data_IF_751576279960
#
_entry.id   IF_751576279960
#
_cell.length_a   1.000
_cell.length_b   1.000
_cell.length_c   1.000
_cell.angle_alpha   90.00
_cell.angle_beta   90.00
_cell.angle_gamma   90.00
#
_symmetry.space_group_name_H-M   'P 1'
#
loop_
_entity.id
_entity.type
_entity.pdbx_description
1 polymer ?
#
# COMPACT_ATOMS: atom_id res chain seq x y z
N UNK A 1 12.04 21.55 12.96
CA UNK A 1 11.20 22.03 11.57
C UNK A 1 10.30 20.15 11.42
N UNK A 2 9.28 20.18 11.39
CA UNK A 2 8.55 18.82 11.41
C UNK A 2 8.09 18.52 9.58
N UNK A 3 9.17 17.83 8.92
CA UNK A 3 8.46 18.06 7.30
C UNK A 3 7.84 16.66 6.82
N UNK A 4 6.45 16.77 6.43
CA UNK A 4 5.37 16.04 6.36
C UNK A 4 5.79 15.45 5.20
N UNK A 5 6.51 13.88 5.32
CA UNK A 5 6.98 13.27 4.40
C UNK A 5 6.34 12.06 3.87
N UNK A 6 5.54 11.98 3.25
CA UNK A 6 4.16 11.12 2.04
C UNK A 6 4.02 11.02 1.07
N UNK A 7 3.77 9.82 0.37
CA UNK A 7 3.39 9.96 -0.55
C UNK A 7 1.92 9.59 -0.81
N UNK A 8 1.16 9.81 -1.71
CA UNK A 8 -0.08 8.61 -2.35
C UNK A 8 -0.62 8.68 -3.12
N UNK A 9 -1.47 7.86 -3.68
CA UNK A 9 -2.53 7.89 -4.66
C UNK A 9 -3.62 7.13 -4.70
N UNK A 10 -4.68 7.59 -5.73
CA UNK A 10 -6.06 7.46 -5.76
C UNK A 10 -6.70 6.80 -6.99
N UNK A 11 -8.01 5.80 -6.61
CA UNK A 11 -8.18 5.58 -7.83
C UNK A 11 -9.95 5.46 -7.62
N UNK A 12 -10.70 6.04 -8.31
CA UNK A 12 -11.79 6.38 -8.13
C UNK A 12 -12.54 4.97 -9.25
N UNK A 13 -14.13 4.49 -8.76
CA UNK A 13 -14.79 3.51 -9.57
C UNK A 13 -15.93 3.40 -9.40
N UNK A 14 -16.78 2.97 -10.38
CA UNK A 14 -18.13 3.45 -10.28
C UNK A 14 -18.88 1.52 -9.80
N UNK A 15 -18.98 2.22 -8.51
CA UNK A 15 -19.26 0.91 -7.79
C UNK A 15 -19.00 1.27 -6.14
N UNK A 16 -20.05 0.72 -5.17
CA UNK A 16 -20.30 0.80 -4.15
C UNK A 16 -19.32 0.85 -3.23
N UNK A 17 -19.54 1.56 -2.15
CA UNK A 17 -18.09 1.58 -1.43
C UNK A 17 -18.04 0.73 -0.24
N UNK A 18 -19.36 -0.62 -0.39
CA UNK A 18 -19.07 -1.86 0.69
C UNK A 18 -18.03 -2.62 -0.12
N UNK A 19 -18.42 -2.59 -1.80
CA UNK A 19 -17.71 -3.64 -2.73
C UNK A 19 -16.22 -3.46 -2.63
N UNK A 20 -15.84 -1.91 -2.59
CA UNK A 20 -14.53 -1.61 -2.49
C UNK A 20 -13.79 -2.21 -1.62
N UNK A 21 -14.31 -1.72 -0.38
CA UNK A 21 -13.45 -2.38 0.99
C UNK A 21 -13.49 -3.72 1.46
N UNK A 22 -14.72 -4.46 0.68
CA UNK A 22 -14.67 -6.28 1.26
C UNK A 22 -13.23 -6.19 -0.06
N UNK A 23 -12.68 -6.00 -0.96
CA UNK A 23 -11.45 -5.93 -1.62
C UNK A 23 -10.45 -5.81 -0.90
N UNK A 24 -10.46 -4.73 -0.80
CA UNK A 24 -9.58 -3.60 0.34
C UNK A 24 -9.39 -4.90 1.59
N UNK A 25 -10.60 -5.04 2.00
CA UNK A 25 -10.30 -5.93 3.48
C UNK A 25 -10.60 -7.28 3.04
N UNK A 26 -10.05 -7.99 1.64
CA UNK A 26 -9.86 -9.37 1.96
C UNK A 26 -8.64 -9.87 1.89
N UNK A 27 -8.25 -10.89 3.07
CA UNK A 27 -7.37 -11.32 3.19
C UNK A 27 -6.62 -11.96 2.41
N UNK A 28 -5.27 -11.98 1.77
CA UNK A 28 -4.75 -12.30 1.18
C UNK A 28 -5.13 -11.79 -0.40
N UNK A 29 -5.10 -10.59 -0.34
CA UNK A 29 -5.74 -9.77 -1.48
C UNK A 29 -4.69 -9.53 -2.28
N UNK A 30 -3.67 -9.14 -1.79
CA UNK A 30 -2.19 -8.30 -2.37
C UNK A 30 -1.53 -9.71 -3.05
N UNK A 31 -2.41 -10.30 -3.26
CA UNK A 31 -1.47 -11.42 -4.75
C UNK A 31 -2.75 -11.64 -5.66
N UNK A 32 -3.39 -10.71 -5.58
CA UNK A 32 -4.89 -10.60 -6.87
C UNK A 32 -4.33 -9.15 -7.57
N UNK A 33 -3.77 -8.53 -6.95
CA UNK A 33 -3.44 -6.79 -7.40
C UNK A 33 -2.59 -6.15 -7.59
N UNK A 34 -1.19 -6.67 -6.45
CA UNK A 34 -0.04 -6.25 -6.41
C UNK A 34 1.07 -6.37 -6.93
N UNK A 35 1.26 -5.75 -8.30
CA UNK A 35 2.33 -6.25 -8.80
C UNK A 35 3.69 -6.97 -8.65
N UNK A 36 3.94 -6.10 -7.46
CA UNK A 36 5.33 -6.97 -6.67
C UNK A 36 5.38 -7.94 -5.52
N UNK A 37 3.88 -8.15 -5.23
CA UNK A 37 4.01 -9.22 -4.30
C UNK A 37 4.09 -11.02 -4.53
N UNK A 38 4.76 -11.32 -4.19
CA UNK A 38 5.24 -12.85 -4.55
C UNK A 38 4.16 -13.71 -3.85
N UNK A 39 3.27 -13.35 -2.20
CA UNK A 39 3.04 -13.82 -1.59
C UNK A 39 2.73 -12.86 -0.30
N UNK A 40 1.13 -13.53 -0.28
CA UNK A 40 0.94 -12.46 1.21
C UNK A 40 0.30 -13.34 2.09
N UNK A 41 1.08 -14.10 3.44
CA UNK A 41 1.01 -14.88 4.20
C UNK A 41 0.17 -14.57 5.54
N UNK A 42 -1.28 -14.47 5.49
CA UNK A 42 -2.36 -13.94 6.79
C UNK A 42 -2.08 -14.61 7.89
N UNK A 43 -1.37 -13.94 8.82
CA UNK A 43 -1.24 -14.45 10.01
C UNK A 43 -2.45 -14.40 11.12
N UNK A 44 -3.17 -13.40 11.26
CA UNK A 44 -4.44 -12.89 11.75
C UNK A 44 -5.27 -12.26 11.16
N UNK A 45 -5.89 -12.27 10.95
CA UNK A 45 -7.85 -11.55 10.21
C UNK A 45 -8.80 -12.10 10.84
N UNK A 46 -10.09 -10.98 10.60
CA UNK A 46 -10.26 -9.33 10.54
C UNK A 46 -10.09 -8.72 11.55
N UNK A 47 -10.11 -7.11 11.38
CA UNK A 47 -9.80 -5.87 12.58
C UNK A 47 -8.55 -5.68 12.54
N UNK A 48 -9.02 -4.43 13.80
CA UNK A 48 -7.47 -4.33 14.57
C UNK A 48 -6.71 -5.25 15.13
N UNK A 49 -5.34 -5.38 14.97
CA UNK A 49 -4.54 -6.51 15.45
C UNK A 49 -4.53 -7.55 14.42
N UNK A 50 -4.84 -7.52 13.26
CA UNK A 50 -4.72 -7.85 12.16
C UNK A 50 -3.23 -8.37 11.63
N UNK A 51 -2.64 -8.93 11.36
CA UNK A 51 -1.36 -9.17 10.61
C UNK A 51 -1.01 -10.31 9.43
N UNK A 52 -0.22 -9.63 7.95
CA UNK A 52 -0.13 -10.49 7.28
C UNK A 52 1.33 -9.93 7.11
N UNK A 53 2.15 -11.25 6.48
CA UNK A 53 3.29 -11.13 5.72
C UNK A 53 3.48 -10.56 4.26
N UNK A 54 4.01 -9.92 3.84
CA UNK A 54 4.00 -10.16 2.04
C UNK A 54 5.85 -9.68 1.86
N UNK A 55 5.71 -11.23 1.01
CA UNK A 55 7.09 -11.28 0.14
C UNK A 55 6.98 -10.31 -1.34
N UNK A 56 7.83 -10.28 -1.52
CA UNK A 56 8.38 -9.39 -2.80
C UNK A 56 8.89 -10.10 -3.82
N UNK A 57 8.45 -9.59 -4.73
CA UNK A 57 9.57 -10.42 -6.05
C UNK A 57 11.17 -10.37 -5.89
N UNK A 58 11.43 -9.33 -4.90
CA UNK A 58 13.31 -8.80 -4.50
C UNK A 58 13.26 -10.09 -3.56
N UNK A 59 12.89 -10.59 -3.35
CA UNK A 59 13.06 -11.64 -1.93
C UNK A 59 12.96 -10.77 -0.48
N UNK A 60 12.58 -9.41 -0.73
CA UNK A 60 12.35 -8.83 0.33
C UNK A 60 11.12 -9.25 1.00
N UNK A 61 10.74 -9.82 2.33
CA UNK A 61 9.53 -10.00 3.53
C UNK A 61 9.46 -8.24 4.63
N UNK A 62 8.07 -8.35 4.73
CA UNK A 62 7.83 -7.65 5.09
C UNK A 62 6.50 -7.73 5.89
N UNK A 63 6.53 -7.24 7.26
CA UNK A 63 5.24 -7.59 8.01
C UNK A 63 4.32 -6.38 8.09
N UNK A 64 2.55 -6.74 7.70
CA UNK A 64 1.94 -5.42 7.96
C UNK A 64 1.21 -5.66 9.19
N UNK A 65 0.90 -4.47 9.98
CA UNK A 65 -0.01 -4.89 10.99
C UNK A 65 -1.11 -3.55 11.21
N UNK A 66 -1.88 -4.40 11.11
CA UNK A 66 -2.70 -3.03 11.22
C UNK A 66 -3.39 -2.74 12.39
N UNK A 67 -3.66 -1.61 13.05
CA UNK A 67 -3.43 -0.93 14.36
C UNK A 67 -4.66 -0.09 14.36
N UNK A 68 -5.42 0.46 13.40
CA UNK A 68 -6.76 0.77 13.43
C UNK A 68 -7.54 0.60 12.14
N UNK A 69 -8.59 -0.58 12.37
CA UNK A 69 -9.48 -1.05 11.58
C UNK A 69 -10.90 0.28 11.90
N UNK A 70 -11.22 1.00 10.73
CA UNK A 70 -12.35 1.85 10.58
C UNK A 70 -13.46 1.66 9.32
N UNK A 71 -14.51 2.58 9.75
CA UNK A 71 -15.40 2.24 8.96
C UNK A 71 -15.25 2.73 7.22
N UNK A 72 -14.22 3.23 7.06
CA UNK A 72 -13.54 3.75 5.76
C UNK A 72 -12.17 2.79 4.93
N UNK A 73 -11.91 2.52 6.07
CA UNK A 73 -10.74 1.15 5.20
C UNK A 73 -10.24 1.17 6.89
N UNK A 74 -8.79 0.77 6.68
CA UNK A 74 -7.64 0.78 7.88
C UNK A 74 -6.07 1.13 7.31
N UNK A 75 -5.17 1.52 8.64
CA UNK A 75 -4.37 1.92 9.23
C UNK A 75 -3.40 0.80 9.17
N UNK A 76 -2.15 1.00 9.05
CA UNK A 76 -0.91 -0.34 8.98
C UNK A 76 0.29 0.57 9.36
N UNK A 77 0.99 -0.42 10.16
CA UNK A 77 2.23 -0.31 9.93
C UNK A 77 3.12 -1.58 9.12
N UNK A 78 4.06 -0.92 9.04
CA UNK A 78 4.93 -2.13 7.99
C UNK A 78 6.61 -2.03 7.98
N UNK A 79 6.68 -2.63 7.60
CA UNK A 79 8.46 -3.17 7.68
C UNK A 79 8.73 -4.49 7.73
N UNK A 80 10.32 -4.21 7.74
CA UNK A 80 10.96 -5.60 8.36
C UNK A 80 11.01 -6.23 9.83
N UNK A 81 12.52 -5.45 9.92
CA UNK A 81 12.49 -5.83 11.48
C UNK A 81 11.75 -4.66 12.61
N UNK A 82 11.95 -2.92 11.57
CA UNK A 82 10.88 -2.01 12.19
C UNK A 82 10.25 -1.53 11.41
N UNK A 83 8.55 -1.89 12.22
CA UNK A 83 7.54 -1.52 10.87
C UNK A 83 7.26 0.36 11.65
N UNK A 84 8.24 0.93 11.12
CA UNK A 84 7.83 2.58 11.31
C UNK A 84 7.26 2.84 10.26
N UNK A 85 7.04 2.54 9.08
CA UNK A 85 6.62 2.84 7.96
C UNK A 85 5.04 3.03 8.23
N UNK A 86 3.83 3.93 8.42
CA UNK A 86 2.58 4.14 8.23
C UNK A 86 1.71 3.99 7.42
N UNK A 87 0.68 3.30 6.73
CA UNK A 87 0.57 3.49 5.70
C UNK A 87 -1.56 3.27 5.76
N UNK A 88 -2.13 4.06 5.16
CA UNK A 88 -3.48 4.13 5.22
C UNK A 88 -4.10 4.11 3.66
N UNK A 89 -5.30 3.19 4.21
CA UNK A 89 -5.77 2.30 2.83
C UNK A 89 -7.33 3.54 3.57
N UNK A 90 -8.15 4.03 2.51
CA UNK A 90 -8.88 4.77 2.97
C UNK A 90 -10.22 4.50 1.57
N UNK A 91 -11.12 4.43 1.90
CA UNK A 91 -12.54 4.53 0.81
C UNK A 91 -13.43 5.09 1.21
N UNK A 92 -13.83 6.45 0.05
CA UNK A 92 -14.98 7.32 0.20
C UNK A 92 -15.95 7.03 -0.73
N UNK A 93 -17.23 7.47 -0.54
CA UNK A 93 -17.64 7.30 -1.79
C UNK A 93 -18.77 9.12 -2.06
N UNK A 94 -19.09 9.62 -3.26
CA UNK A 94 -19.64 10.28 -3.23
C UNK A 94 -20.24 10.37 -5.03
N UNK A 95 -21.84 10.33 -4.52
CA UNK A 95 -22.46 10.34 -5.96
C UNK A 95 -22.41 9.07 -6.94
N UNK A 96 -22.36 8.00 -6.26
CA UNK A 96 -22.19 5.92 -6.64
C UNK A 96 -20.71 6.14 -6.94
N UNK A 97 -20.05 6.91 -6.78
CA UNK A 97 -18.46 6.80 -7.40
C UNK A 97 -17.67 6.54 -6.21
N UNK A 98 -17.07 5.55 -5.69
CA UNK A 98 -15.93 5.54 -4.49
C UNK A 98 -14.85 5.09 -5.01
N UNK A 99 -14.02 5.96 -3.83
CA UNK A 99 -12.52 6.08 -4.33
C UNK A 99 -11.88 5.42 -2.98
N UNK A 100 -10.83 4.60 -3.72
CA UNK A 100 -9.47 4.79 -2.66
C UNK A 100 -8.37 5.45 -2.66
N UNK A 101 -7.93 5.56 -1.54
CA UNK A 101 -7.07 6.60 -1.35
C UNK A 101 -5.89 5.63 -1.01
N UNK A 102 -4.70 5.33 -1.38
CA UNK A 102 -3.27 4.73 -0.28
C UNK A 102 -2.44 5.99 -0.02
N UNK A 103 -1.79 6.14 1.24
CA UNK A 103 -0.78 7.47 1.72
C UNK A 103 0.47 6.24 2.67
N UNK A 104 1.11 6.73 1.75
CA UNK A 104 2.48 5.74 3.19
C UNK A 104 3.52 7.42 3.04
N UNK A 105 3.52 7.14 4.46
CA UNK A 105 4.69 8.14 5.49
C UNK A 105 5.64 6.88 5.63
N UNK A 106 6.93 7.28 5.42
CA UNK A 106 8.03 6.35 5.37
C UNK A 106 8.56 6.84 6.61
N UNK A 107 9.06 6.32 7.52
CA UNK A 107 10.54 6.14 8.26
C UNK A 107 11.52 6.29 7.65
N UNK A 108 12.34 7.38 7.87
CA UNK A 108 13.69 7.41 7.38
C UNK A 108 14.90 6.98 8.63
N UNK A 109 15.82 6.42 8.28
CA UNK A 109 16.78 6.00 9.23
C UNK A 109 17.78 7.42 9.47
N UNK A 110 17.07 8.61 9.08
CA UNK A 110 18.48 9.77 8.92
C UNK A 110 18.28 10.61 10.32
N UNK A 111 18.90 10.63 11.35
CA UNK A 111 18.71 11.16 12.20
C UNK A 111 18.99 12.84 12.25
N UNK A 112 20.13 13.51 10.75
CA UNK A 112 20.14 14.93 10.32
C UNK A 112 18.94 15.27 10.05
N UNK A 113 18.48 16.37 10.24
CA UNK A 113 17.10 16.78 9.25
C UNK A 113 17.45 17.65 7.80
N UNK A 114 19.05 17.92 7.36
CA UNK A 114 19.28 18.21 6.48
C UNK A 114 19.36 16.81 5.18
N UNK A 115 20.19 15.71 5.69
CA UNK A 115 20.08 14.33 5.40
C UNK A 115 18.91 13.84 4.65
N UNK A 116 18.14 14.13 6.17
CA UNK A 116 16.61 13.54 6.14
C UNK A 116 15.32 14.08 4.64
N UNK A 117 15.68 15.54 4.85
CA UNK A 117 15.15 16.40 3.52
C UNK A 117 15.79 15.90 2.13
N UNK A 118 17.04 15.94 2.24
CA UNK A 118 18.25 15.57 0.68
C UNK A 118 17.50 14.21 0.42
N UNK A 119 17.56 13.29 0.98
CA UNK A 119 17.24 11.65 0.95
C UNK A 119 16.16 11.62 0.28
N UNK A 120 14.82 12.32 0.84
CA UNK A 120 13.45 12.07 1.01
C UNK A 120 13.25 12.63 -0.72
N UNK A 121 13.71 13.89 -0.82
CA UNK A 121 13.25 14.83 -2.15
C UNK A 121 13.98 14.40 -3.81
N UNK A 122 15.01 14.01 -3.26
CA UNK A 122 15.96 13.97 -4.27
C UNK A 122 16.03 12.28 -4.54
N UNK A 123 15.44 11.17 -3.48
CA UNK A 123 15.46 9.96 -4.01
C UNK A 123 13.94 9.37 -3.34
N UNK A 124 14.05 9.21 -2.31
CA UNK A 124 12.88 7.98 -1.49
C UNK A 124 11.48 8.38 -1.78
N UNK A 125 11.17 9.44 -1.88
CA UNK A 125 10.13 10.09 -2.78
C UNK A 125 9.59 9.85 -4.11
N UNK A 126 10.38 9.66 -4.95
CA UNK A 126 10.29 9.55 -6.15
C UNK A 126 9.82 7.97 -6.31
N UNK A 127 10.67 7.15 -5.41
CA UNK A 127 11.10 5.64 -5.62
C UNK A 127 9.75 5.31 -4.92
N UNK A 128 9.29 5.18 -3.70
CA UNK A 128 7.79 5.03 -3.19
C UNK A 128 6.63 5.61 -4.01
N UNK A 129 6.42 6.92 -4.68
CA UNK A 129 5.65 7.48 -5.46
C UNK A 129 5.21 6.45 -6.53
N UNK A 130 6.26 6.17 -7.68
CA UNK A 130 6.40 5.16 -8.45
C UNK A 130 5.71 3.74 -8.06
N UNK A 131 6.11 3.03 -6.78
CA UNK A 131 5.45 2.14 -6.18
C UNK A 131 4.18 2.44 -5.62
N UNK A 132 3.51 3.13 -5.36
CA UNK A 132 2.40 3.16 -4.86
C UNK A 132 1.43 3.40 -6.30
N UNK A 133 1.38 4.12 -7.25
CA UNK A 133 0.81 4.33 -8.56
C UNK A 133 1.06 2.66 -9.28
N UNK A 134 2.36 1.99 -9.22
CA UNK A 134 2.40 0.88 -9.94
C UNK A 134 1.04 -0.27 -8.91
N UNK A 135 1.00 0.16 -7.54
CA UNK A 135 -0.48 -0.62 -6.70
C UNK A 135 -1.54 -0.82 -7.23
N UNK A 136 -1.73 0.98 -7.83
CA UNK A 136 -3.14 1.56 -7.91
C UNK A 136 -3.41 0.53 -9.31
N UNK A 137 -2.66 1.10 -10.00
CA UNK A 137 -2.82 0.25 -11.36
C UNK A 137 -2.80 -0.88 -11.29
N UNK A 138 -2.59 -2.00 -10.42
CA UNK A 138 -3.01 -3.53 -10.64
C UNK A 138 -4.18 -3.49 -9.59
N UNK A 139 -4.26 -2.46 -8.60
CA UNK A 139 -5.83 -2.63 -8.46
C UNK A 139 -6.86 -2.36 -9.17
N UNK A 140 -7.11 -1.14 -10.12
CA UNK A 140 -7.87 -0.83 -11.09
C UNK A 140 -7.70 -2.04 -12.06
N UNK A 141 -6.61 -2.87 -12.84
CA UNK A 141 -6.59 -3.70 -13.46
C UNK A 141 -7.19 -5.02 -12.81
N UNK A 142 -7.24 -5.22 -11.78
CA UNK A 142 -8.16 -6.33 -11.62
C UNK A 142 -9.36 -5.87 -11.06
N UNK A 143 -10.29 -4.81 -10.78
CA UNK A 143 -11.23 -3.97 -10.58
C UNK A 143 -11.83 -4.47 -11.93
N UNK A 144 -11.17 -3.91 -13.38
CA UNK A 144 -11.78 -4.06 -14.81
C UNK A 144 -11.82 -4.84 -15.24
N UNK A 145 -10.39 -5.76 -15.07
CA UNK A 145 -10.55 -7.25 -15.79
C UNK A 145 -10.75 -8.57 -15.00
N UNK A 146 -11.05 -8.61 -13.51
CA UNK A 146 -11.15 -9.82 -12.85
C UNK A 146 -10.32 -10.95 -13.03
N UNK A 147 -9.06 -10.09 -13.18
CA UNK A 147 -7.92 -11.22 -14.11
C UNK A 147 -6.41 -10.48 -12.58
N UNK A 148 -6.10 -11.69 -12.44
CA UNK A 148 -5.09 -11.25 -11.10
C UNK A 148 -3.82 -10.81 -12.50
N UNK A 149 -3.27 -9.76 -11.34
CA UNK A 149 -1.93 -8.72 -11.60
C UNK A 149 -0.89 -9.65 -12.04
N UNK A 150 0.02 -9.63 -13.15
CA UNK A 150 1.11 -10.63 -13.31
C UNK A 150 2.54 -9.73 -12.48
N UNK A 151 3.67 -10.78 -12.15
CA UNK A 151 4.69 -9.87 -11.90
C UNK A 151 5.26 -8.73 -12.56
N UNK A 152 5.25 -7.83 -11.98
CA UNK A 152 5.97 -6.76 -12.84
C UNK A 152 5.15 -6.02 -14.08
N UNK A 153 4.05 -6.11 -13.98
CA UNK A 153 3.16 -6.47 -15.27
C UNK A 153 3.11 -4.43 -15.65
N UNK A 154 3.37 -3.55 -14.69
CA UNK A 154 3.63 -2.32 -15.02
C UNK A 154 4.94 -1.66 -15.07
N UNK A 155 5.70 -2.71 -15.16
CA UNK A 155 7.40 -2.01 -15.71
C UNK A 155 7.86 -2.79 -13.77
N UNK A 156 9.28 -2.48 -13.32
CA UNK A 156 10.01 -3.23 -12.61
C UNK A 156 10.61 -2.03 -11.33
N UNK A 157 9.96 -2.48 -10.28
CA UNK A 157 10.80 -2.02 -9.26
C UNK A 157 12.04 -1.71 -8.54
N UNK A 158 13.47 -0.97 -8.26
CA UNK A 158 14.19 -1.55 -7.70
C UNK A 158 14.54 -2.31 -6.63
N UNK A 159 13.02 -1.99 -5.91
CA UNK A 159 13.60 -1.90 -3.97
C UNK A 159 12.67 -3.39 -4.63
N UNK A 160 11.37 -3.40 -5.09
CA UNK A 160 10.32 -4.91 -4.62
C UNK A 160 10.46 -5.79 -5.72
N UNK A 161 10.93 -5.30 -7.21
CA UNK A 161 10.65 -6.60 -7.99
C UNK A 161 11.83 -7.51 -8.13
#
# INVERSE_FOLDING_TARGET
>A
MVFNMYVQSEASFKLPKKELLDLVRKPGALELYHPFCKKNEVITWPGSNSMDKVLYFSGLEYTREIYNWHENGYDLRIGAKRRDTIVNWIVSEKEGISTLKVRVNPSLPYKNPLIKWLAWNLYVKHKLQSYIESVMMGFKYYLDNKKRVEANQFGKHSWFS
#
